data_IF_166522577970
#
_entry.id   IF_166522577970
#
_cell.length_a   1.000
_cell.length_b   1.000
_cell.length_c   1.000
_cell.angle_alpha   90.00
_cell.angle_beta   90.00
_cell.angle_gamma   90.00
#
_symmetry.space_group_name_H-M   'P 1'
#
loop_
_entity.id
_entity.type
_entity.pdbx_description
1 polymer ?
#
# COMPACT_ATOMS: atom_id res chain seq x y z
N UNK A 1 -13.15 -1.46 -2.22
CA UNK A 1 -12.31 -2.55 -1.77
C UNK A 1 -11.32 -3.26 -2.76
N UNK A 2 -10.19 -4.01 -2.62
CA UNK A 2 -8.84 -4.03 -3.11
C UNK A 2 -9.21 -5.52 -3.59
N UNK A 3 -9.51 -5.38 -5.06
CA UNK A 3 -9.50 -7.02 -5.71
C UNK A 3 -8.52 -7.85 -6.04
N UNK A 4 -8.75 -8.94 -6.35
CA UNK A 4 -7.63 -10.18 -6.23
C UNK A 4 -6.55 -9.42 -7.34
N UNK A 5 -6.68 -8.81 -8.35
CA UNK A 5 -6.27 -8.09 -9.17
C UNK A 5 -5.10 -6.83 -8.66
N UNK A 6 -5.66 -5.95 -7.98
CA UNK A 6 -4.97 -5.16 -7.21
C UNK A 6 -4.35 -5.63 -6.55
N UNK A 7 -4.36 -6.38 -5.56
CA UNK A 7 -3.77 -6.97 -4.79
C UNK A 7 -2.22 -7.89 -5.30
N UNK A 8 -2.50 -8.28 -6.57
CA UNK A 8 -1.17 -8.65 -7.53
C UNK A 8 -0.55 -7.90 -8.19
N UNK A 9 -0.98 -6.85 -7.79
CA UNK A 9 -0.88 -5.24 -8.44
C UNK A 9 0.59 -4.63 -7.34
N UNK A 10 -0.23 -4.26 -6.45
CA UNK A 10 0.29 -4.19 -4.70
C UNK A 10 1.69 -5.21 -4.35
N UNK A 11 1.78 -6.12 -4.75
CA UNK A 11 2.46 -6.92 -4.38
C UNK A 11 3.96 -6.88 -5.32
N UNK A 12 3.37 -7.05 -6.92
CA UNK A 12 4.31 -6.73 -7.77
C UNK A 12 5.45 -5.35 -7.63
N UNK A 13 4.77 -4.22 -7.01
CA UNK A 13 4.98 -3.03 -6.88
C UNK A 13 5.71 -2.77 -6.07
N UNK A 14 5.38 -3.22 -4.81
CA UNK A 14 5.94 -2.59 -3.64
C UNK A 14 6.78 -3.65 -3.20
N UNK A 15 6.43 -5.33 -3.82
CA UNK A 15 7.14 -6.36 -3.11
C UNK A 15 6.56 -7.38 -2.07
N UNK A 16 7.31 -8.28 -2.02
CA UNK A 16 6.63 -9.12 -0.63
C UNK A 16 6.36 -8.51 0.62
N UNK A 17 7.39 -7.79 1.29
CA UNK A 17 6.99 -6.73 1.91
C UNK A 17 6.34 -5.49 2.13
N UNK A 18 5.25 -5.45 1.38
CA UNK A 18 4.35 -4.26 1.34
C UNK A 18 3.41 -4.35 2.43
N UNK A 19 3.00 -4.71 3.30
CA UNK A 19 2.89 -4.28 4.63
C UNK A 19 3.31 -3.30 5.18
N UNK A 20 4.58 -3.81 5.49
CA UNK A 20 5.48 -2.60 6.41
C UNK A 20 5.94 -1.00 5.45
N UNK A 21 6.06 -1.67 4.26
CA UNK A 21 6.06 -0.07 3.53
C UNK A 21 4.64 0.65 3.28
N UNK A 22 3.42 -0.05 3.12
CA UNK A 22 2.25 0.81 3.89
C UNK A 22 2.24 1.20 5.07
N UNK A 23 2.57 0.42 6.17
CA UNK A 23 2.56 1.02 7.10
C UNK A 23 2.99 2.69 8.21
N UNK A 24 4.60 2.42 7.00
CA UNK A 24 4.90 3.46 7.16
C UNK A 24 4.89 4.64 6.66
N UNK A 25 3.85 4.41 5.22
CA UNK A 25 3.43 5.29 4.05
C UNK A 25 1.92 6.20 4.99
N UNK A 26 1.25 5.20 5.80
CA UNK A 26 0.35 5.73 6.37
C UNK A 26 0.70 6.26 7.97
N UNK A 27 1.76 5.70 8.30
CA UNK A 27 1.98 6.81 9.56
C UNK A 27 2.77 8.18 9.49
N UNK A 28 3.36 8.21 8.06
CA UNK A 28 4.17 10.06 7.92
C UNK A 28 3.25 10.49 7.18
N UNK A 29 1.75 10.12 6.91
CA UNK A 29 0.58 10.96 6.72
C UNK A 29 -0.81 11.35 7.95
N UNK A 30 -0.07 10.67 9.26
CA UNK A 30 -0.84 10.61 10.08
C UNK A 30 -2.05 9.92 10.24
N UNK A 31 -2.22 8.85 9.28
CA UNK A 31 -3.59 7.95 8.99
C UNK A 31 -3.32 6.87 10.21
N UNK A 32 -4.33 6.50 11.03
CA UNK A 32 -4.46 5.67 12.33
C UNK A 32 -5.16 5.21 12.28
N UNK A 33 -5.49 3.65 13.10
CA UNK A 33 -6.88 2.84 13.62
C UNK A 33 -7.92 3.86 13.65
N UNK A 34 -9.18 3.42 14.17
CA UNK A 34 -9.70 3.99 15.24
C UNK A 34 -9.99 4.17 16.62
N UNK A 35 -8.91 3.26 17.05
CA UNK A 35 -8.35 3.38 18.62
C UNK A 35 -7.02 4.38 18.52
N UNK A 36 -6.68 5.22 17.33
CA UNK A 36 -5.54 5.96 17.53
C UNK A 36 -3.83 5.38 17.31
N UNK A 37 -4.00 4.12 16.95
CA UNK A 37 -3.12 3.34 17.01
C UNK A 37 -2.46 3.29 15.65
N UNK A 38 -0.97 3.19 15.34
CA UNK A 38 -0.94 2.44 14.11
C UNK A 38 -1.12 1.12 13.41
N UNK A 39 -1.51 1.09 12.15
CA UNK A 39 -2.37 -0.24 11.35
C UNK A 39 -0.96 -1.27 11.59
N UNK A 40 -1.82 -2.61 12.29
CA UNK A 40 -1.00 -3.94 12.04
C UNK A 40 -0.72 -4.28 11.02
N UNK A 41 0.29 -5.15 10.73
CA UNK A 41 0.48 -5.76 9.46
C UNK A 41 -0.61 -6.80 9.25
N UNK A 42 -1.25 -7.24 10.24
CA UNK A 42 -2.30 -8.12 9.84
C UNK A 42 -3.77 -7.00 9.82
N UNK A 43 -3.48 -6.00 10.13
CA UNK A 43 -5.06 -5.47 9.62
C UNK A 43 -4.54 -4.74 7.72
N UNK A 44 -3.30 -4.61 7.89
CA UNK A 44 -2.75 -4.35 6.44
C UNK A 44 -3.42 -5.62 5.10
N UNK A 45 -2.83 -6.27 5.54
CA UNK A 45 -2.84 -7.73 4.86
C UNK A 45 -4.73 -8.01 4.48
N UNK A 46 -5.79 -7.83 5.71
CA UNK A 46 -7.03 -8.19 5.20
C UNK A 46 -7.68 -7.36 4.64
N UNK A 47 -7.04 -5.61 4.80
CA UNK A 47 -7.31 -4.66 3.56
C UNK A 47 -7.00 -4.78 2.37
N UNK A 48 -5.89 -5.30 2.01
CA UNK A 48 -5.44 -5.70 1.11
C UNK A 48 -5.64 -7.17 0.19
N UNK A 49 -6.31 -7.72 0.91
CA UNK A 49 -6.99 -8.90 0.93
C UNK A 49 -8.24 -8.84 0.43
N UNK A 50 -8.58 -7.38 0.06
CA UNK A 50 -10.24 -7.08 -0.05
C UNK A 50 -10.95 -8.04 1.00
N UNK A 51 -10.83 -8.54 2.63
CA UNK A 51 -11.19 -9.39 3.70
C UNK A 51 -11.92 -7.62 4.49
N UNK A 52 -11.39 -6.89 4.54
CA UNK A 52 -11.63 -5.50 5.20
C UNK A 52 -11.89 -4.36 4.40
N UNK A 53 -13.19 -3.83 4.49
CA UNK A 53 -13.10 -2.54 3.14
C UNK A 53 -12.12 -1.39 4.17
N UNK A 54 -11.82 -0.83 3.78
CA UNK A 54 -10.88 0.83 4.62
C UNK A 54 -10.97 1.62 3.10
N UNK A 55 -11.74 2.16 3.03
CA UNK A 55 -11.13 3.40 1.61
C UNK A 55 -10.92 4.17 1.90
N UNK A 56 -10.22 4.99 3.16
CA UNK A 56 -9.00 5.97 3.58
C UNK A 56 -7.73 5.25 3.13
N UNK A 57 -7.73 4.12 3.74
CA UNK A 57 -6.33 3.27 3.64
C UNK A 57 -6.37 2.52 2.00
N UNK A 58 -7.13 2.51 1.48
CA UNK A 58 -7.10 1.72 0.24
C UNK A 58 -6.59 3.04 -0.76
N UNK A 59 -7.26 3.91 -0.75
CA UNK A 59 -6.99 5.14 -1.52
C UNK A 59 -5.15 5.62 -1.39
N UNK A 60 -4.90 5.88 0.18
CA UNK A 60 -3.52 5.69 0.38
C UNK A 60 -2.49 4.88 -0.15
N UNK A 61 -3.09 3.77 -0.10
CA UNK A 61 -1.88 2.35 -0.58
C UNK A 61 -1.92 2.74 -2.23
N UNK A 62 -3.49 2.83 -3.34
CA UNK A 62 -3.32 3.08 -4.55
C UNK A 62 -2.22 4.36 -5.31
N UNK A 63 -2.23 5.69 -4.33
CA UNK A 63 -1.15 6.61 -4.53
C UNK A 63 -0.06 6.46 -4.17
N UNK A 64 0.67 5.06 -2.99
CA UNK A 64 1.66 4.51 -2.59
C UNK A 64 2.59 4.24 -3.83
N UNK A 65 1.52 3.01 -4.27
CA UNK A 65 1.94 1.92 -5.63
C UNK A 65 1.70 2.74 -7.12
N UNK A 66 1.01 3.74 -7.40
CA UNK A 66 1.38 5.02 -8.18
C UNK A 66 2.69 5.55 -8.39
N UNK A 67 3.23 6.32 -6.77
CA UNK A 67 4.09 7.08 -6.89
C UNK A 67 5.32 5.75 -7.14
N UNK A 68 5.27 4.34 -6.30
CA UNK A 68 6.66 3.81 -6.58
C UNK A 68 6.66 3.16 -7.80
N UNK A 69 5.33 3.00 -8.53
CA UNK A 69 5.39 2.52 -10.27
C UNK A 69 6.59 3.18 -10.90
N UNK A 70 6.26 4.86 -10.89
CA UNK A 70 6.35 6.27 -11.21
C UNK A 70 8.17 5.83 -11.42
N UNK A 71 8.34 6.19 -9.94
CA UNK A 71 9.93 6.06 -9.56
C UNK A 71 10.81 4.84 -10.38
N UNK A 72 10.03 3.97 -10.36
CA UNK A 72 10.76 2.37 -11.41
C UNK A 72 10.67 2.63 -12.50
N UNK A 73 9.58 3.43 -13.18
CA UNK A 73 10.19 3.31 -14.83
C UNK A 73 10.72 4.60 -14.73
N UNK A 74 10.93 5.91 -14.29
CA UNK A 74 12.24 6.76 -14.25
C UNK A 74 13.40 6.37 -13.92
N UNK A 75 13.64 5.83 -12.86
CA UNK A 75 15.07 4.62 -12.71
C UNK A 75 15.23 3.49 -14.03
N UNK A 76 13.90 3.35 -14.52
CA UNK A 76 14.58 2.26 -15.69
C UNK A 76 14.73 3.07 -16.85
N UNK A 77 14.32 4.34 -17.11
CA UNK A 77 14.74 5.28 -18.34
C UNK A 77 16.48 5.66 -18.22
N UNK A 78 16.85 6.13 -17.05
CA UNK A 78 18.10 6.20 -16.45
C UNK A 78 19.18 5.21 -16.50
N UNK A 79 19.11 4.10 -16.36
CA UNK A 79 19.84 2.69 -16.31
C UNK A 79 20.06 1.91 -17.75
N UNK A 80 19.21 2.76 -18.65
CA UNK A 80 19.29 2.05 -20.31
C UNK A 80 20.08 3.50 -21.00
#
# INVERSE_FOLDING_TARGET
MITCDQKKTIIEILGKQYSPKIISHLSNKNIYNSDGHIYSTSSIQKIVSGKQPNDTVELEIAKLVTKVKKQKETLNKLLK
#
